data_IF_918249595519
#
_entry.id   IF_918249595519
#
_cell.length_a   1.000
_cell.length_b   1.000
_cell.length_c   1.000
_cell.angle_alpha   90.00
_cell.angle_beta   90.00
_cell.angle_gamma   90.00
#
_symmetry.space_group_name_H-M   'P 1'
#
loop_
_entity.id
_entity.type
_entity.pdbx_description
1 polymer ?
#
# COMPACT_ATOMS: atom_id res chain seq x y z
N UNK A 1 18.65 16.55 -3.71
CA UNK A 1 17.75 15.47 -4.45
C UNK A 1 17.46 16.19 -5.88
N UNK A 2 17.32 15.36 -6.91
CA UNK A 2 16.79 15.52 -7.92
C UNK A 2 15.40 14.97 -8.04
N UNK A 3 14.49 16.71 -7.20
CA UNK A 3 13.34 16.13 -7.69
C UNK A 3 12.68 16.41 -8.87
N UNK A 4 11.63 15.12 -9.49
CA UNK A 4 11.24 15.31 -10.54
C UNK A 4 10.35 16.51 -10.91
N UNK A 5 10.72 17.36 -12.14
CA UNK A 5 9.46 18.67 -12.26
C UNK A 5 8.60 18.09 -12.20
N UNK A 6 7.29 17.93 -11.31
CA UNK A 6 6.18 17.70 -11.17
C UNK A 6 5.28 18.61 -11.95
N UNK A 7 4.74 17.82 -13.14
CA UNK A 7 4.10 17.83 -14.17
C UNK A 7 2.58 18.21 -14.04
N UNK A 8 2.12 18.11 -12.63
CA UNK A 8 0.31 18.28 -12.40
C UNK A 8 0.16 19.71 -12.26
N UNK A 9 0.92 20.76 -11.84
CA UNK A 9 0.64 22.53 -12.32
C UNK A 9 0.14 22.81 -13.81
N UNK A 10 0.46 21.79 -14.54
CA UNK A 10 0.17 22.04 -16.11
C UNK A 10 -1.69 21.93 -16.43
N UNK A 11 -2.18 20.74 -15.63
CA UNK A 11 -3.51 20.26 -15.76
C UNK A 11 -4.52 21.71 -14.83
N UNK A 12 -3.90 22.58 -14.11
CA UNK A 12 -4.57 23.29 -14.21
C UNK A 12 -5.19 24.41 -15.29
N UNK A 13 -4.03 24.74 -16.44
CA UNK A 13 -4.05 25.36 -17.33
C UNK A 13 -4.74 24.48 -18.66
N UNK A 14 -4.53 23.23 -18.47
CA UNK A 14 -5.19 22.44 -19.08
C UNK A 14 -5.86 21.08 -18.65
N UNK A 15 -6.96 21.24 -17.90
CA UNK A 15 -7.92 19.82 -17.16
C UNK A 15 -7.45 18.72 -18.46
N UNK A 16 -7.78 18.66 -19.50
CA UNK A 16 -8.04 17.93 -20.55
C UNK A 16 -6.61 16.75 -20.34
N UNK A 17 -5.32 17.21 -19.93
CA UNK A 17 -4.41 16.85 -19.80
C UNK A 17 -3.59 16.70 -21.55
N UNK A 18 -3.85 17.40 -22.53
CA UNK A 18 -3.45 17.22 -23.62
C UNK A 18 -2.34 17.64 -23.97
N UNK A 19 -1.69 18.57 -22.78
CA UNK A 19 -0.31 18.97 -23.06
C UNK A 19 0.60 17.97 -22.41
N UNK A 20 -0.11 17.47 -21.65
CA UNK A 20 0.51 15.96 -21.20
C UNK A 20 1.03 14.75 -21.93
N UNK A 21 0.08 14.90 -23.33
CA UNK A 21 -0.36 13.61 -24.13
C UNK A 21 -1.42 12.83 -23.60
N UNK A 22 -2.54 13.49 -22.90
CA UNK A 22 -3.95 13.21 -22.44
C UNK A 22 -4.59 13.28 -22.67
N UNK A 23 -5.79 12.49 -22.14
CA UNK A 23 -7.41 12.93 -22.43
C UNK A 23 -7.70 12.23 -20.98
N UNK A 24 -8.00 13.23 -20.00
CA UNK A 24 -8.18 13.04 -18.84
C UNK A 24 -9.71 13.36 -19.16
N UNK A 25 -10.95 12.72 -17.61
CA UNK A 25 -11.88 13.09 -17.78
C UNK A 25 -12.19 14.06 -16.76
N UNK A 26 -13.07 14.70 -16.14
CA UNK A 26 -13.18 15.79 -15.71
C UNK A 26 -12.26 15.46 -13.64
N UNK A 27 -12.16 16.37 -13.51
CA UNK A 27 -10.83 15.78 -12.62
C UNK A 27 -10.54 16.77 -11.84
N UNK A 28 -9.85 16.97 -9.90
CA UNK A 28 -9.54 17.69 -9.51
C UNK A 28 -8.19 17.50 -8.97
N UNK A 29 -7.26 18.65 -8.83
CA UNK A 29 -6.10 18.75 -8.37
C UNK A 29 -5.96 18.74 -7.04
N UNK A 30 -5.03 18.03 -6.06
CA UNK A 30 -5.41 18.16 -4.44
C UNK A 30 -4.24 18.90 -4.26
N UNK A 31 -4.36 19.79 -3.40
CA UNK A 31 -2.92 20.66 -2.94
C UNK A 31 -2.91 20.55 -1.68
N UNK A 32 -3.97 20.01 -0.78
CA UNK A 32 -4.13 20.25 0.89
C UNK A 32 -3.62 19.22 1.64
N UNK A 33 -3.03 19.55 2.54
CA UNK A 33 -2.62 18.91 3.79
C UNK A 33 -2.72 19.23 5.41
N UNK A 34 -1.87 18.67 5.81
CA UNK A 34 -2.46 18.56 7.42
C UNK A 34 -2.12 20.09 7.67
N UNK A 35 -0.71 20.89 7.66
CA UNK A 35 -0.84 21.73 7.21
C UNK A 35 -1.02 22.95 6.51
N UNK A 36 -2.52 22.71 5.87
CA UNK A 36 -2.91 23.55 4.73
C UNK A 36 -2.68 23.57 3.60
N UNK A 37 -2.40 24.54 2.43
CA UNK A 37 -1.87 23.95 0.87
C UNK A 37 -0.63 23.80 1.14
N UNK A 38 0.03 23.07 0.53
CA UNK A 38 0.93 22.40 0.11
C UNK A 38 1.50 23.44 -1.53
N UNK A 39 2.77 23.62 -1.59
CA UNK A 39 3.19 24.63 -2.83
C UNK A 39 2.77 24.26 -3.90
N UNK A 40 2.48 23.19 -4.38
CA UNK A 40 2.32 22.59 -6.02
C UNK A 40 0.79 21.22 -5.69
N UNK A 41 0.69 20.48 -6.71
CA UNK A 41 -0.40 19.22 -6.59
C UNK A 41 0.06 18.59 -5.77
N UNK A 42 -0.33 17.86 -4.91
CA UNK A 42 -0.08 16.51 -4.85
C UNK A 42 -0.48 15.27 -5.78
N UNK A 43 -1.95 15.06 -6.14
CA UNK A 43 -1.94 14.20 -6.79
C UNK A 43 -3.30 14.82 -8.01
N UNK A 44 -3.77 14.38 -8.73
CA UNK A 44 -4.94 14.58 -9.45
C UNK A 44 -6.04 13.52 -9.69
N UNK A 45 -7.10 13.94 -9.35
CA UNK A 45 -7.98 12.54 -9.10
C UNK A 45 -9.49 12.96 -10.09
N UNK A 46 -9.87 11.94 -10.71
CA UNK A 46 -11.32 12.54 -11.35
C UNK A 46 -12.49 12.17 -10.81
N UNK A 47 -13.50 13.31 -11.18
CA UNK A 47 -14.53 13.12 -10.31
C UNK A 47 -15.24 12.22 -10.33
N UNK A 48 -15.04 11.43 -11.50
CA UNK A 48 -16.46 10.29 -12.08
C UNK A 48 -16.02 8.94 -11.11
N UNK A 49 -16.47 7.99 -11.34
CA UNK A 49 -16.14 6.63 -10.37
C UNK A 49 -15.31 5.81 -11.48
N UNK A 50 -14.27 5.27 -11.34
CA UNK A 50 -13.57 4.33 -12.16
C UNK A 50 -14.47 3.19 -12.75
N UNK A 51 -14.02 3.58 -13.71
CA UNK A 51 -14.77 2.07 -14.97
C UNK A 51 -13.41 1.09 -15.68
N UNK A 52 -13.82 0.20 -15.37
CA UNK A 52 -13.42 -0.83 -16.05
C UNK A 52 -12.43 -0.60 -17.42
N UNK A 53 -11.24 -0.64 -17.91
CA UNK A 53 -10.50 0.29 -18.99
C UNK A 53 -10.01 1.81 -18.58
N UNK A 54 -10.33 2.45 -17.19
CA UNK A 54 -9.92 3.63 -17.31
C UNK A 54 -8.19 3.49 -16.75
N UNK A 55 -7.95 2.53 -15.88
CA UNK A 55 -6.40 2.55 -15.54
C UNK A 55 -5.68 2.59 -17.43
N UNK A 56 -5.70 1.56 -17.85
CA UNK A 56 -4.82 1.21 -18.88
C UNK A 56 -5.02 2.13 -19.54
N UNK A 57 -6.42 3.54 -19.79
CA UNK A 57 -5.95 4.24 -20.72
C UNK A 57 -5.18 5.60 -19.87
N UNK A 58 -5.09 5.72 -18.53
CA UNK A 58 -4.12 6.27 -17.61
C UNK A 58 -2.48 5.72 -17.60
N UNK A 59 -2.45 4.77 -17.98
CA UNK A 59 -1.09 4.24 -17.96
C UNK A 59 -0.19 4.88 -19.26
N UNK A 60 -0.68 5.86 -20.22
CA UNK A 60 0.28 6.81 -20.73
C UNK A 60 0.62 7.40 -19.91
N UNK A 61 0.15 8.04 -19.32
CA UNK A 61 0.87 9.26 -18.52
C UNK A 61 1.99 8.99 -17.03
N UNK A 62 2.10 7.78 -17.72
CA UNK A 62 3.88 7.44 -16.84
C UNK A 62 4.48 8.09 -17.99
N UNK A 63 4.71 8.52 -19.23
CA UNK A 63 5.41 9.12 -20.01
C UNK A 63 5.68 10.60 -19.39
N UNK A 64 5.20 11.03 -18.79
CA UNK A 64 4.71 12.17 -18.19
C UNK A 64 5.69 12.27 -16.87
N UNK A 65 5.76 11.00 -15.83
CA UNK A 65 6.41 10.93 -14.27
C UNK A 65 5.12 10.82 -13.96
N UNK A 66 3.59 11.03 -14.20
CA UNK A 66 2.53 10.57 -13.60
C UNK A 66 2.23 9.08 -13.40
N UNK A 67 1.57 8.27 -12.13
CA UNK A 67 1.32 7.41 -11.95
C UNK A 67 0.39 6.80 -11.83
N UNK A 68 -0.66 5.86 -12.15
CA UNK A 68 -1.80 5.86 -11.46
C UNK A 68 -1.68 4.91 -10.29
N UNK A 69 -2.78 5.41 -10.01
CA UNK A 69 -3.37 4.59 -8.36
C UNK A 69 -5.29 4.88 -8.72
N UNK A 70 -5.46 4.17 -8.09
CA UNK A 70 -7.19 4.15 -7.68
C UNK A 70 -7.01 4.62 -6.07
N UNK A 71 -7.86 5.93 -5.74
CA UNK A 71 -8.48 6.07 -4.57
C UNK A 71 -9.41 6.13 -4.20
N UNK A 72 -10.35 5.27 -3.20
CA UNK A 72 -11.56 5.11 -2.75
C UNK A 72 -12.11 6.28 -1.86
N UNK A 73 -12.74 6.81 -2.09
CA UNK A 73 -12.98 8.59 -1.85
C UNK A 73 -14.86 7.72 -0.92
N UNK A 74 -14.95 6.62 -0.94
CA UNK A 74 -16.46 6.54 -0.49
C UNK A 74 -16.31 6.19 0.94
N UNK A 75 -14.72 5.90 1.66
CA UNK A 75 -14.58 5.77 3.09
C UNK A 75 -15.31 6.69 4.50
N UNK A 76 -15.15 6.60 5.47
CA UNK A 76 -15.78 7.28 6.61
C UNK A 76 -14.85 8.80 6.39
N UNK A 77 -13.51 8.76 5.72
CA UNK A 77 -12.84 9.68 6.11
C UNK A 77 -12.54 10.45 4.51
N UNK A 78 -13.84 10.36 3.62
CA UNK A 78 -14.24 10.63 2.65
C UNK A 78 -13.08 10.41 1.52
N UNK A 79 -12.52 11.43 0.99
CA UNK A 79 -11.50 11.76 -0.21
C UNK A 79 -9.99 12.47 0.39
N UNK A 80 -8.99 12.01 -0.45
CA UNK A 80 -8.11 12.69 -0.19
C UNK A 80 -7.63 14.09 0.37
N UNK A 81 -8.95 15.06 0.04
CA UNK A 81 -9.03 16.20 0.51
C UNK A 81 -8.84 16.47 2.18
N UNK A 82 -9.21 15.57 2.79
CA UNK A 82 -9.68 15.40 3.95
C UNK A 82 -8.82 14.31 4.59
N UNK A 83 -7.58 13.33 4.16
CA UNK A 83 -6.73 12.52 4.72
C UNK A 83 -5.71 12.53 5.66
N UNK A 84 -5.52 14.53 5.49
CA UNK A 84 -4.22 14.79 6.46
C UNK A 84 -3.02 14.37 5.83
N UNK A 85 -2.86 14.46 4.52
CA UNK A 85 -1.69 14.37 4.05
C UNK A 85 -0.32 15.14 4.41
N UNK A 86 0.79 14.61 4.88
CA UNK A 86 2.27 15.38 5.27
C UNK A 86 3.56 14.58 4.43
N UNK A 87 2.92 15.45 3.20
CA UNK A 87 4.63 14.93 2.00
C UNK A 87 6.14 15.64 2.66
N UNK A 88 6.07 16.88 3.69
CA UNK A 88 7.13 16.91 4.17
C UNK A 88 7.63 16.05 5.41
N UNK A 89 7.13 15.39 6.17
CA UNK A 89 7.16 14.50 7.24
C UNK A 89 8.04 13.69 6.00
N UNK A 90 7.56 12.59 5.37
CA UNK A 90 8.51 11.87 4.59
C UNK A 90 10.08 12.07 4.34
N UNK A 91 10.46 11.19 4.35
CA UNK A 91 12.08 11.13 4.19
C UNK A 91 11.92 10.76 2.46
N UNK A 92 13.21 10.26 1.81
CA UNK A 92 13.21 9.79 0.78
C UNK A 92 13.33 8.31 0.90
N UNK A 93 12.44 7.55 -0.26
CA UNK A 93 12.72 5.92 0.15
C UNK A 93 13.89 5.59 -0.40
N UNK A 94 14.54 5.92 -1.13
CA UNK A 94 15.82 5.54 -1.30
C UNK A 94 16.98 5.96 -0.50
N UNK A 95 16.63 6.24 0.61
CA UNK A 95 17.75 6.04 1.70
C UNK A 95 17.52 5.80 2.46
N UNK A 96 16.98 4.32 2.57
CA UNK A 96 16.15 3.41 3.49
C UNK A 96 16.84 2.06 2.68
N UNK A 97 17.05 1.10 3.77
CA UNK A 97 17.28 -0.19 3.06
C UNK A 97 16.21 -1.29 3.54
N UNK A 98 15.63 -2.08 2.68
CA UNK A 98 14.36 -2.98 2.47
C UNK A 98 14.23 -3.76 3.70
N UNK A 99 15.49 -4.56 3.70
CA UNK A 99 15.71 -5.31 4.66
C UNK A 99 16.09 -5.29 6.49
N UNK A 100 16.66 -4.07 6.39
CA UNK A 100 17.20 -3.18 7.33
C UNK A 100 15.83 -2.85 8.37
N UNK A 101 15.12 -2.13 7.35
CA UNK A 101 13.95 -1.66 7.68
C UNK A 101 12.60 -2.71 8.55
N UNK A 102 12.70 -4.20 7.75
CA UNK A 102 11.80 -5.07 7.94
C UNK A 102 12.40 -5.68 9.10
N UNK A 103 13.55 -5.93 9.45
CA UNK A 103 13.97 -6.32 10.41
C UNK A 103 13.86 -5.77 11.73
N UNK A 104 13.87 -4.30 11.58
CA UNK A 104 13.65 -3.65 12.50
C UNK A 104 12.39 -3.52 13.37
N UNK A 105 11.29 -3.93 12.20
CA UNK A 105 9.73 -3.81 12.62
C UNK A 105 9.72 -5.07 13.11
N UNK A 106 10.38 -6.33 12.68
CA UNK A 106 10.00 -7.45 13.21
C UNK A 106 10.34 -7.49 14.51
N UNK A 107 11.73 -7.20 14.99
CA UNK A 107 11.95 -6.75 16.21
C UNK A 107 11.50 -6.58 17.22
N UNK A 108 10.93 -4.83 16.95
CA UNK A 108 10.40 -4.24 17.37
C UNK A 108 8.86 -4.91 17.69
N UNK A 109 8.03 -5.32 16.79
CA UNK A 109 6.89 -6.11 17.01
C UNK A 109 7.29 -7.55 18.39
N UNK A 110 8.49 -8.12 18.42
CA UNK A 110 8.32 -9.45 19.29
C UNK A 110 9.25 -8.63 20.37
N UNK A 111 9.73 -7.79 20.53
CA UNK A 111 10.12 -7.07 21.70
C UNK A 111 8.95 -6.32 22.39
N UNK A 112 7.83 -6.18 21.90
CA UNK A 112 6.58 -5.14 22.87
C UNK A 112 5.49 -6.13 22.95
N UNK A 113 5.85 -7.59 22.63
CA UNK A 113 4.85 -8.61 23.03
C UNK A 113 4.94 -8.81 24.28
N UNK A 114 3.55 -8.71 25.17
CA UNK A 114 3.51 -8.81 26.56
C UNK A 114 3.91 -11.02 26.80
N UNK A 115 4.51 -11.42 27.87
CA UNK A 115 4.72 -12.73 28.20
C UNK A 115 3.27 -13.37 28.37
N UNK A 116 3.41 -14.58 28.20
CA UNK A 116 2.15 -15.40 27.26
C UNK A 116 1.23 -15.26 28.91
N UNK A 117 -0.20 -15.20 28.89
CA UNK A 117 -0.34 -15.18 30.17
C UNK A 117 -0.81 -13.83 31.05
N UNK A 118 -0.15 -12.75 30.57
CA UNK A 118 0.12 -11.88 31.20
C UNK A 118 -1.14 -10.94 31.21
N UNK A 119 -1.64 -10.44 32.04
CA UNK A 119 -3.53 -9.69 32.32
C UNK A 119 -2.94 -8.44 32.05
N UNK A 120 -3.84 -8.06 31.40
CA UNK A 120 -3.73 -6.36 31.08
C UNK A 120 -4.58 -5.60 31.13
N UNK A 121 -5.18 -4.68 31.54
CA UNK A 121 -6.46 -3.65 31.55
C UNK A 121 -7.03 -3.39 29.79
N UNK A 122 -7.88 -3.97 30.03
CA UNK A 122 -9.25 -4.11 28.65
C UNK A 122 -8.96 -5.98 27.81
N UNK A 123 -8.06 -6.36 28.30
CA UNK A 123 -7.73 -7.70 27.65
C UNK A 123 -9.07 -8.62 27.69
N UNK A 124 -9.99 -8.62 28.74
CA UNK A 124 -11.50 -9.14 28.37
C UNK A 124 -12.08 -8.70 26.99
N UNK A 125 -12.28 -7.19 26.57
CA UNK A 125 -12.82 -6.78 25.61
C UNK A 125 -11.73 -7.03 24.47
N UNK A 126 -10.64 -7.12 24.81
CA UNK A 126 -10.41 -7.52 23.26
C UNK A 126 -10.49 -9.15 23.26
N UNK A 127 -10.94 -10.30 23.81
CA UNK A 127 -11.15 -11.08 23.92
C UNK A 127 -12.85 -11.40 23.22
N UNK A 128 -13.33 -10.37 24.39
CA UNK A 128 -14.87 -10.27 23.83
C UNK A 128 -15.13 -10.25 22.23
N UNK A 129 -13.98 -8.88 21.43
CA UNK A 129 -14.28 -8.30 20.21
C UNK A 129 -13.52 -8.89 19.12
N UNK A 130 -12.29 -9.53 19.39
CA UNK A 130 -11.42 -10.43 18.95
C UNK A 130 -11.90 -11.66 18.99
N UNK A 131 -11.60 -11.91 19.79
CA UNK A 131 -11.39 -13.89 20.48
C UNK A 131 -9.88 -13.61 21.39
N UNK A 132 -9.79 -15.04 21.70
CA UNK A 132 -8.68 -15.56 22.14
C UNK A 132 -7.73 -15.31 21.17
N UNK A 133 -6.78 -14.48 21.62
CA UNK A 133 -5.55 -14.06 20.16
C UNK A 133 -4.12 -15.67 20.89
N UNK A 134 -4.16 -16.16 19.59
CA UNK A 134 -2.75 -16.92 19.87
C UNK A 134 -1.91 -16.36 20.11
N UNK A 135 -0.55 -17.62 20.87
CA UNK A 135 0.71 -16.80 22.07
C UNK A 135 1.09 -16.33 20.46
N UNK A 136 2.45 -15.60 20.79
CA UNK A 136 3.36 -14.65 19.78
C UNK A 136 3.95 -15.56 19.11
N UNK A 137 4.82 -16.76 20.16
CA UNK A 137 5.56 -18.09 19.29
C UNK A 137 4.51 -18.75 17.95
N UNK A 138 3.16 -19.21 18.75
CA UNK A 138 2.30 -19.28 17.77
C UNK A 138 1.57 -18.61 16.51
N UNK A 139 1.63 -17.78 17.01
CA UNK A 139 1.04 -16.33 15.53
C UNK A 139 2.50 -16.64 14.40
N UNK A 140 3.53 -16.36 14.93
CA UNK A 140 4.64 -16.02 13.75
C UNK A 140 5.27 -17.29 13.33
N UNK A 141 5.31 -18.36 13.77
CA UNK A 141 5.51 -19.79 13.30
C UNK A 141 5.40 -20.44 12.11
N UNK A 142 6.42 -20.82 11.06
CA UNK A 142 7.54 -21.49 11.69
C UNK A 142 8.79 -20.52 12.12
N UNK A 143 8.92 -19.08 12.33
CA UNK A 143 9.82 -18.38 12.79
C UNK A 143 9.60 -18.29 14.19
N UNK A 144 10.73 -17.09 14.53
CA UNK A 144 10.78 -17.36 15.80
C UNK A 144 11.34 -15.89 15.90
N UNK A 145 11.41 -15.09 17.36
CA UNK A 145 11.63 -13.97 17.23
C UNK A 145 12.99 -13.14 16.94
N UNK A 146 13.79 -14.10 16.20
CA UNK A 146 14.52 -13.45 15.30
C UNK A 146 14.18 -13.31 14.06
N UNK A 147 14.48 -12.03 13.27
CA UNK A 147 14.09 -11.77 11.40
C UNK A 147 14.81 -13.25 10.65
N UNK A 148 13.68 -13.40 10.13
CA UNK A 148 14.00 -14.71 9.40
C UNK A 148 15.00 -14.22 7.96
N UNK A 149 14.51 -13.12 7.48
CA UNK A 149 15.95 -12.35 6.52
C UNK A 149 14.02 -11.92 4.87
N UNK A 150 14.96 -11.65 4.39
CA UNK A 150 13.64 -10.98 3.28
C UNK A 150 13.39 -12.97 2.36
N UNK A 151 12.48 -13.02 1.58
CA UNK A 151 11.84 -13.75 0.82
C UNK A 151 13.01 -14.12 -0.74
N UNK A 152 13.24 -15.00 -1.42
CA UNK A 152 13.54 -14.69 -2.54
C UNK A 152 12.96 -14.09 -3.54
N UNK A 153 13.29 -13.26 -4.86
CA UNK A 153 12.65 -13.31 -5.96
C UNK A 153 12.40 -14.20 -6.21
N UNK A 154 10.63 -14.30 -7.02
CA UNK A 154 10.38 -15.46 -7.90
C UNK A 154 9.97 -14.76 -9.61
N UNK A 155 10.27 -16.02 -10.59
CA UNK A 155 10.09 -15.28 -11.45
C UNK A 155 8.78 -14.63 -11.89
N UNK A 156 8.65 -13.79 -13.00
CA UNK A 156 7.54 -12.85 -13.42
C UNK A 156 6.23 -14.06 -14.09
N UNK A 157 5.29 -13.90 -13.98
CA UNK A 157 4.32 -15.22 -14.68
C UNK A 157 3.55 -14.31 -15.85
N UNK A 158 3.81 -12.67 -15.27
CA UNK A 158 2.64 -11.90 -16.48
C UNK A 158 3.67 -10.60 -16.27
N UNK A 159 2.92 -9.53 -17.12
CA UNK A 159 3.79 -7.98 -17.55
C UNK A 159 3.25 -7.33 -16.33
N UNK A 160 3.81 -7.13 -15.34
CA UNK A 160 3.64 -5.92 -14.18
C UNK A 160 2.55 -4.98 -14.52
N UNK A 161 2.95 -4.17 -15.35
CA UNK A 161 1.97 -2.92 -15.54
C UNK A 161 0.13 -3.36 -16.74
N UNK A 162 0.47 -4.26 -17.05
CA UNK A 162 -0.64 -5.68 -17.50
C UNK A 162 -1.67 -6.34 -15.83
N UNK A 163 -0.86 -6.75 -15.47
CA UNK A 163 -1.25 -7.46 -14.16
C UNK A 163 -2.22 -6.06 -13.31
N UNK A 164 -1.32 -5.00 -12.94
CA UNK A 164 -1.82 -3.94 -12.11
C UNK A 164 -3.39 -3.39 -13.03
N UNK A 165 -3.46 -3.67 -14.72
CA UNK A 165 -4.50 -2.99 -15.41
C UNK A 165 -5.86 -3.68 -15.08
N UNK A 166 -5.54 -5.33 -15.11
CA UNK A 166 -6.39 -6.72 -14.73
C UNK A 166 -6.65 -5.95 -13.34
N UNK A 167 -6.22 -5.77 -12.17
CA UNK A 167 -6.40 -5.74 -10.77
C UNK A 167 -7.51 -4.26 -10.44
N UNK A 168 -6.96 -3.35 -11.34
CA UNK A 168 -7.18 -2.03 -10.68
C UNK A 168 -8.96 -2.58 -11.79
N UNK A 169 -9.08 -2.88 -12.83
CA UNK A 169 -10.29 -3.18 -13.68
C UNK A 169 -11.49 -4.26 -12.75
N UNK A 170 -10.64 -5.26 -12.25
CA UNK A 170 -11.71 -6.03 -10.89
C UNK A 170 -11.87 -5.09 -9.88
N UNK A 171 -10.93 -3.83 -9.16
CA UNK A 171 -11.31 -2.90 -7.93
C UNK A 171 -12.30 -2.10 -8.32
N UNK A 172 -12.15 -1.62 -9.85
CA UNK A 172 -13.46 -0.53 -10.48
C UNK A 172 -14.62 -1.07 -10.82
N UNK A 173 -14.72 -2.67 -10.80
CA UNK A 173 -16.21 -3.13 -10.89
C UNK A 173 -17.03 -3.23 -9.64
N UNK A 174 -18.79 -3.02 -10.47
CA UNK A 174 -19.61 -2.46 -9.48
C UNK A 174 -19.69 -4.33 -8.65
N UNK A 175 -19.58 -3.81 -7.30
CA UNK A 175 -19.80 -4.96 -6.66
C UNK A 175 -18.19 -5.35 -5.87
N UNK A 176 -17.27 -4.53 -6.22
CA UNK A 176 -15.68 -4.70 -5.41
C UNK A 176 -16.01 -3.97 -3.75
N UNK A 177 -14.93 -3.90 -3.17
CA UNK A 177 -15.34 -3.85 -1.41
C UNK A 177 -15.19 -2.19 -1.66
N UNK A 178 -14.37 -1.66 -2.70
CA UNK A 178 -14.15 -0.22 -2.74
C UNK A 178 -15.28 0.48 -3.64
N UNK A 179 -16.13 1.51 -2.40
CA UNK A 179 -17.21 2.26 -1.99
C UNK A 179 -16.95 3.21 -2.96
N UNK A 180 -16.58 3.93 -4.04
CA UNK A 180 -16.49 4.77 -4.54
C UNK A 180 -14.97 5.03 -5.17
N UNK A 181 -14.55 3.75 -5.83
CA UNK A 181 -13.05 4.10 -6.43
C UNK A 181 -13.06 5.43 -7.65
N UNK A 182 -11.96 6.25 -7.32
CA UNK A 182 -11.40 7.19 -8.45
C UNK A 182 -10.41 6.90 -9.53
N UNK A 183 -9.92 7.24 -10.50
CA UNK A 183 -8.62 7.07 -11.32
C UNK A 183 -7.77 8.10 -10.39
N UNK A 184 -6.67 8.10 -10.35
CA UNK A 184 -5.43 9.24 -9.63
C UNK A 184 -4.57 9.22 -10.69
N UNK A 185 -3.78 10.08 -10.90
CA UNK A 185 -2.74 10.49 -11.25
C UNK A 185 -1.59 10.77 -10.06
N UNK A 186 -0.15 10.53 -9.79
CA UNK A 186 0.70 10.80 -8.83
C UNK A 186 1.54 11.04 -9.39
N UNK A 187 2.59 12.00 -9.49
CA UNK A 187 3.73 12.62 -9.48
C UNK A 187 4.69 11.64 -9.07
N UNK A 188 5.44 10.59 -9.56
CA UNK A 188 6.30 9.51 -8.80
C UNK A 188 7.05 8.58 -9.68
N UNK A 189 8.29 8.06 -9.36
CA UNK A 189 9.48 7.53 -10.32
C UNK A 189 8.81 5.83 -10.29
N UNK A 190 8.49 5.35 -9.50
CA UNK A 190 7.73 4.48 -9.20
C UNK A 190 6.80 4.01 -8.62
N UNK A 191 5.88 2.85 -8.71
CA UNK A 191 4.58 2.97 -8.91
C UNK A 191 4.25 2.76 -7.31
N UNK A 192 5.76 1.42 -6.37
CA UNK A 192 6.27 2.14 -4.96
C UNK A 192 6.59 3.20 -4.39
N UNK A 193 6.47 4.25 -4.86
CA UNK A 193 6.76 5.80 -4.03
C UNK A 193 5.48 6.17 -3.59
N UNK A 194 4.40 6.09 -5.13
CA UNK A 194 3.05 6.60 -4.54
C UNK A 194 3.33 7.19 -2.90
N UNK A 195 2.54 6.67 -2.31
CA UNK A 195 2.60 6.60 -0.29
C UNK A 195 3.07 7.93 -0.13
N UNK A 196 5.14 8.02 -0.38
CA UNK A 196 5.54 8.58 0.28
C UNK A 196 5.31 10.05 -0.41
N UNK A 197 5.20 10.05 -2.20
CA UNK A 197 5.17 11.24 -2.85
C UNK A 197 4.39 12.18 -2.64
N UNK A 198 2.92 11.50 -1.58
CA UNK A 198 1.77 11.94 -1.62
C UNK A 198 1.27 12.00 0.15
N UNK A 199 2.61 11.59 0.88
CA UNK A 199 2.07 11.67 2.30
C UNK A 199 1.62 11.06 3.12
N UNK A 200 1.08 10.00 2.37
CA UNK A 200 0.02 9.12 3.18
C UNK A 200 0.04 8.69 4.14
N UNK A 201 -0.94 9.38 5.19
CA UNK A 201 -0.75 8.90 6.54
C UNK A 201 -1.03 7.34 6.81
N UNK A 202 -1.52 6.55 6.30
CA UNK A 202 -2.42 5.07 6.47
C UNK A 202 -1.87 4.61 7.14
N UNK A 203 -0.76 4.09 7.29
CA UNK A 203 0.12 3.61 8.67
C UNK A 203 0.41 4.30 10.02
N UNK A 204 -0.37 6.02 10.11
CA UNK A 204 0.47 6.42 11.11
C UNK A 204 0.60 5.88 12.37
N UNK A 205 0.01 4.84 12.93
CA UNK A 205 -0.48 3.98 14.25
C UNK A 205 0.98 3.21 14.32
N UNK A 206 1.35 2.72 13.34
CA UNK A 206 2.65 1.82 13.29
C UNK A 206 4.02 2.72 12.87
N UNK A 207 4.00 3.33 11.91
CA UNK A 207 5.03 4.66 11.01
C UNK A 207 4.46 5.44 10.61
N UNK A 208 5.29 6.79 11.27
CA UNK A 208 4.79 7.45 10.59
C UNK A 208 5.98 8.25 9.71
N UNK A 209 7.11 8.01 9.15
CA UNK A 209 7.28 7.76 7.85
C UNK A 209 7.36 6.54 6.87
N UNK A 210 6.78 6.70 5.91
CA UNK A 210 5.66 5.76 4.88
C UNK A 210 6.72 5.90 3.80
N UNK A 211 8.20 6.20 4.02
CA UNK A 211 9.15 6.31 2.81
C UNK A 211 9.68 4.95 3.15
N UNK A 212 9.39 4.74 4.59
CA UNK A 212 10.38 3.49 5.10
C UNK A 212 9.43 2.08 4.52
N UNK A 213 8.07 2.47 4.28
CA UNK A 213 7.32 1.12 4.30
C UNK A 213 7.94 1.32 2.48
N UNK A 214 7.80 2.17 1.94
CA UNK A 214 7.94 2.79 0.33
C UNK A 214 9.24 1.91 -0.15
N UNK A 215 10.09 1.86 0.78
CA UNK A 215 11.35 1.10 0.60
C UNK A 215 11.09 -0.86 0.73
N UNK A 216 10.89 -0.81 1.08
CA UNK A 216 9.42 -2.36 1.10
C UNK A 216 9.29 -2.52 -0.03
N UNK A 217 8.07 -1.79 -0.46
CA UNK A 217 7.02 -1.73 -1.87
C UNK A 217 8.03 -1.85 -2.46
N UNK A 218 9.23 -0.74 -3.26
CA UNK A 218 10.36 -0.70 -3.77
C UNK A 218 11.41 -2.66 -4.45
N UNK A 219 11.47 -3.21 -3.00
CA UNK A 219 12.33 -4.67 -3.08
C UNK A 219 11.03 -5.41 -3.39
N UNK A 220 9.57 -5.43 -3.30
CA UNK A 220 8.65 -5.98 -3.90
C UNK A 220 8.02 -5.69 -5.33
N UNK A 221 8.56 -4.37 -5.51
CA UNK A 221 8.43 -4.38 -7.08
C UNK A 221 9.46 -4.90 -8.04
N UNK A 222 10.88 -4.81 -7.21
CA UNK A 222 11.85 -5.47 -8.09
C UNK A 222 11.71 -6.99 -8.16
N UNK A 223 11.38 -7.57 -6.68
CA UNK A 223 11.38 -9.11 -6.46
C UNK A 223 9.78 -9.93 -7.50
N UNK A 224 8.57 -8.93 -7.17
CA UNK A 224 7.31 -9.93 -7.22
C UNK A 224 6.85 -9.30 -7.91
N UNK A 225 7.26 -7.95 -9.06
CA UNK A 225 6.58 -7.08 -9.94
C UNK A 225 5.54 -6.32 -9.19
N UNK A 226 5.55 -6.32 -8.12
CA UNK A 226 4.33 -5.37 -7.76
C UNK A 226 3.90 -4.27 -8.15
N UNK A 227 2.55 -3.48 -8.35
CA UNK A 227 1.95 -2.42 -8.06
C UNK A 227 1.75 -1.45 -7.24
N UNK A 228 1.70 -0.43 -6.56
CA UNK A 228 0.67 -0.12 -5.97
C UNK A 228 -0.96 0.47 -6.44
N UNK A 229 -2.00 -0.39 -6.38
CA UNK A 229 -3.06 -0.16 -7.56
C UNK A 229 -4.22 0.27 -6.75
N UNK A 230 -4.15 0.47 -5.26
CA UNK A 230 -5.40 1.25 -4.47
C UNK A 230 -4.63 1.93 -3.72
N UNK A 231 -5.47 3.15 -3.08
CA UNK A 231 -5.29 3.46 -1.58
C UNK A 231 -6.52 4.05 -1.06
N UNK A 232 -7.19 3.47 0.46
CA UNK A 232 -7.72 4.60 1.07
C UNK A 232 -6.98 5.09 1.89
N UNK A 233 -7.92 5.49 2.81
CA UNK A 233 -7.57 6.21 3.80
C UNK A 233 -5.99 5.64 4.62
N UNK A 234 -6.94 4.26 5.36
CA UNK A 234 -5.82 3.62 5.72
C UNK A 234 -5.51 2.54 5.55
N UNK A 235 -6.13 1.87 4.05
CA UNK A 235 -5.80 0.70 3.30
C UNK A 235 -4.55 0.75 2.49
N UNK A 236 -3.73 0.61 1.48
CA UNK A 236 -2.86 -0.40 0.51
C UNK A 236 -3.45 -1.50 -0.10
N UNK A 237 -2.93 -1.34 -1.30
CA UNK A 237 -3.45 -2.68 -2.43
C UNK A 237 -2.42 -2.88 -3.27
N UNK A 238 -1.77 -3.85 -3.53
CA UNK A 238 -0.99 -4.02 -4.73
C UNK A 238 -1.19 -4.99 -5.31
N UNK A 239 -1.18 -5.03 -7.05
CA UNK A 239 -1.16 -5.97 -7.80
C UNK A 239 0.42 -6.56 -7.28
N UNK A 240 0.20 -8.16 -7.75
CA UNK A 240 1.72 -8.78 -7.94
C UNK A 240 1.39 -9.58 -9.32
N UNK A 241 2.73 -9.35 -9.81
CA UNK A 241 2.92 -10.08 -11.25
C UNK A 241 4.24 -11.09 -10.98
N UNK A 242 4.48 -11.94 -9.99
CA UNK A 242 5.27 -13.03 -9.66
C UNK A 242 4.56 -13.59 -8.03
N UNK A 243 3.62 -14.06 -7.90
CA UNK A 243 2.99 -14.71 -7.13
C UNK A 243 3.65 -15.87 -6.31
N UNK A 244 4.00 -16.23 -4.91
CA UNK A 244 4.74 -17.38 -4.36
C UNK A 244 3.89 -18.33 -5.01
N UNK A 245 4.38 -19.05 -5.29
CA UNK A 245 3.77 -20.29 -5.78
C UNK A 245 3.65 -21.69 -4.99
N UNK A 246 4.80 -22.29 -4.05
CA UNK A 246 5.31 -22.71 -3.03
C UNK A 246 4.96 -22.45 -1.57
N UNK A 247 4.51 -23.28 -0.65
CA UNK A 247 4.06 -23.27 0.82
C UNK A 247 5.10 -22.32 1.94
N UNK A 248 6.98 -22.79 0.93
CA UNK A 248 7.63 -21.85 2.19
C UNK A 248 7.67 -21.29 1.40
N UNK A 249 7.40 -20.57 -0.20
CA UNK A 249 7.79 -18.91 -0.53
C UNK A 249 6.77 -18.30 0.11
N UNK A 250 5.61 -18.70 0.41
CA UNK A 250 4.52 -17.90 0.95
C UNK A 250 4.81 -17.46 2.03
N UNK A 251 5.22 -18.71 3.15
CA UNK A 251 5.42 -18.27 5.20
C UNK A 251 6.56 -17.61 4.67
N UNK A 252 7.46 -17.37 4.25
CA UNK A 252 8.63 -16.12 3.54
C UNK A 252 8.38 -14.90 3.49
N UNK A 253 7.65 -15.09 2.29
CA UNK A 253 6.08 -13.21 2.33
C UNK A 253 5.51 -12.85 2.89
N UNK A 254 5.12 -13.72 3.59
CA UNK A 254 4.24 -13.45 4.94
C UNK A 254 5.06 -13.29 6.20
N UNK A 255 6.15 -13.34 6.15
CA UNK A 255 6.99 -12.78 6.90
C UNK A 255 7.32 -11.30 7.06
N UNK A 256 7.56 -11.03 5.73
CA UNK A 256 7.64 -9.81 5.42
C UNK A 256 6.45 -8.95 5.78
N UNK A 257 5.10 -9.75 5.42
CA UNK A 257 3.99 -9.13 5.32
C UNK A 257 4.02 -8.53 6.97
N UNK A 258 4.03 -9.56 7.89
CA UNK A 258 3.75 -9.59 9.23
C UNK A 258 4.74 -7.85 9.78
N UNK A 259 6.06 -8.33 9.43
CA UNK A 259 6.84 -6.85 9.79
C UNK A 259 6.12 -5.48 8.92
N UNK A 260 5.55 -5.76 7.76
CA UNK A 260 5.23 -4.80 7.10
C UNK A 260 3.54 -3.99 7.42
N UNK A 261 2.86 -5.09 8.18
CA UNK A 261 1.79 -4.75 8.56
C UNK A 261 0.97 -5.77 9.40
N UNK A 262 1.66 -5.69 11.14
CA UNK A 262 1.36 -7.42 11.36
C UNK A 262 -0.21 -6.77 11.79
N UNK A 263 -1.29 -5.71 11.63
CA UNK A 263 -2.55 -5.89 12.11
C UNK A 263 -3.10 -7.17 11.05
N UNK A 264 -2.75 -7.31 9.93
CA UNK A 264 -3.24 -8.29 9.03
C UNK A 264 -3.57 -9.57 9.45
N UNK A 265 -2.64 -9.67 10.30
CA UNK A 265 -2.63 -11.45 11.12
C UNK A 265 -3.15 -11.41 12.36
N UNK A 266 -2.96 -10.02 13.10
CA UNK A 266 -2.87 -9.87 14.48
C UNK A 266 -4.38 -9.28 14.98
N UNK A 267 -5.33 -8.95 13.92
CA UNK A 267 -6.46 -8.28 13.80
C UNK A 267 -7.08 -8.75 12.79
N UNK A 268 -6.66 -9.64 11.99
CA UNK A 268 -7.27 -10.28 10.59
C UNK A 268 -8.18 -11.73 10.94
N UNK A 269 -8.75 -12.08 9.81
CA UNK A 269 -9.44 -13.48 10.09
C UNK A 269 -8.67 -14.33 10.10
N UNK A 270 -7.11 -14.23 9.64
CA UNK A 270 -6.12 -15.37 9.65
C UNK A 270 -5.01 -15.21 10.33
N UNK A 271 -5.95 -15.47 12.36
CA UNK A 271 -4.28 -14.97 12.99
C UNK A 271 -2.89 -15.71 13.53
N UNK A 272 -3.00 -16.52 12.39
CA UNK A 272 -1.21 -17.26 12.45
C UNK A 272 -0.78 -16.99 10.70
N UNK A 273 0.49 -16.94 11.15
CA UNK A 273 1.27 -16.28 9.90
C UNK A 273 0.89 -17.78 8.76
N UNK A 274 1.09 -19.07 9.35
CA UNK A 274 0.62 -20.27 8.33
C UNK A 274 -0.45 -19.74 7.53
N UNK A 275 -1.64 -19.65 8.02
CA UNK A 275 -3.09 -19.90 7.82
C UNK A 275 -3.07 -18.17 7.02
N UNK A 276 -2.40 -17.20 6.93
CA UNK A 276 -2.39 -16.05 6.38
C UNK A 276 -1.44 -16.28 5.13
N UNK A 277 -0.01 -16.74 5.18
CA UNK A 277 0.55 -17.27 4.29
C UNK A 277 -0.30 -18.81 2.79
N UNK A 278 -1.43 -19.34 3.58
CA UNK A 278 -1.67 -20.19 2.95
C UNK A 278 -3.42 -19.82 2.22
N UNK A 279 -3.99 -18.82 2.79
CA UNK A 279 -4.96 -18.02 2.49
C UNK A 279 -4.89 -17.12 1.59
N UNK A 280 -3.69 -15.91 2.02
CA UNK A 280 -3.43 -14.61 1.48
C UNK A 280 -2.73 -14.19 0.44
N UNK A 281 -1.35 -15.74 0.39
CA UNK A 281 0.16 -15.20 0.10
C UNK A 281 0.14 -16.38 -1.36
N UNK A 282 -0.62 -17.52 -1.00
CA UNK A 282 -0.12 -18.63 -1.87
C UNK A 282 -0.62 -18.26 -3.31
N UNK A 283 -0.49 -18.12 -4.33
CA UNK A 283 -0.64 -18.08 -5.93
C UNK A 283 -1.80 -16.65 -5.67
N UNK A 284 -1.65 -15.79 -4.99
CA UNK A 284 -2.05 -14.53 -4.86
C UNK A 284 -1.89 -13.66 -5.44
N UNK A 285 -2.57 -13.00 -5.90
CA UNK A 285 -2.08 -11.92 -7.67
C UNK A 285 -2.44 -10.59 -6.49
N UNK A 286 -2.93 -10.65 -5.40
CA UNK A 286 -3.33 -9.28 -4.71
C UNK A 286 -3.23 -9.45 -3.58
N UNK A 287 -2.10 -8.43 -2.74
CA UNK A 287 -2.14 -8.16 -1.55
C UNK A 287 -2.75 -6.60 -0.78
N UNK A 288 -3.41 -7.09 0.08
CA UNK A 288 -4.14 -6.26 0.73
C UNK A 288 -3.38 -5.80 1.69
N UNK A 289 -3.25 -4.81 2.54
CA UNK A 289 -3.29 -3.96 3.89
C UNK A 289 -3.57 -3.23 4.56
N UNK A 290 -3.78 -3.08 5.71
CA UNK A 290 -4.83 -2.20 6.62
C UNK A 290 -4.38 -2.42 8.16
N UNK A 291 -4.35 -1.26 8.15
CA UNK A 291 -3.85 -0.22 9.68
C UNK A 291 -4.73 0.17 10.81
N UNK A 292 -5.15 0.02 11.99
CA UNK A 292 -6.06 0.64 12.55
C UNK A 292 -5.14 1.98 13.40
#
# INVERSE_FOLDING_TARGET
>A
MATLPNPLPRLAADPSGRALGLQLPAGRLIDTTHDGTWHEPLLWHAEERAVPGGWAVLSAARTAGLLPVLLDVGGPQNGPEDWELMPDEMSYPGDHHAEEVLAEFWEEYAADEPEPGRDYPGKEKVVEVFGEQPAFDETIAPYGPVWPGQAAATPLDADPDARAAEIADALAQSGSWLKQPRLALVPARRSADIPAAIGWPGPLNYENDVARLCAVLRSWEDRFGIRVVALTFDQLVVSVAAPPTTVAEAEAVAAEHFAFCPDNITQGHHTTLREYADQEVLNERVWSFWWD
#
